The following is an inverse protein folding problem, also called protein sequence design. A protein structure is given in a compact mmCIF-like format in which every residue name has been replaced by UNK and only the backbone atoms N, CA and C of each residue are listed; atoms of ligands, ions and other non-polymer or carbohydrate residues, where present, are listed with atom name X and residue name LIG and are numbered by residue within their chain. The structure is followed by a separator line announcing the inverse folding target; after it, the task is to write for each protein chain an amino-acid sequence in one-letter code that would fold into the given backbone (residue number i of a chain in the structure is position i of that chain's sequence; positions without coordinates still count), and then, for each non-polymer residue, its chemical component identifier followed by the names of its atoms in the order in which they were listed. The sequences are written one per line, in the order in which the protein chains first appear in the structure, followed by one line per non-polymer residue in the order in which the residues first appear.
data_IF_931168009739
#
_entry.id   IF_931168009739
#
_cell.length_a   1.000
_cell.length_b   1.000
_cell.length_c   1.000
_cell.angle_alpha   90.00
_cell.angle_beta   90.00
_cell.angle_gamma   90.00
#
_symmetry.space_group_name_H-M   'P 1'
#
loop_
_entity.id
_entity.type
_entity.pdbx_description
1 polymer ?
#
# COMPACT_ATOMS: atom_id res chain seq x y z
N UNK A 1 8.20 -9.54 -13.64
CA UNK A 1 7.71 -9.58 -12.27
C UNK A 1 7.55 -11.28 -12.17
N UNK A 2 7.89 -11.37 -10.75
CA UNK A 2 8.02 -13.14 -10.24
C UNK A 2 6.43 -13.84 -10.39
N UNK A 3 6.68 -14.83 -10.56
CA UNK A 3 5.29 -15.53 -10.57
C UNK A 3 4.77 -15.48 -9.25
N UNK A 4 3.43 -14.81 -9.30
CA UNK A 4 2.20 -14.39 -7.85
C UNK A 4 1.23 -15.16 -8.05
N UNK A 5 0.93 -15.51 -6.47
CA UNK A 5 -0.05 -16.39 -6.58
C UNK A 5 -1.25 -15.67 -5.38
N UNK A 6 -2.54 -15.39 -5.66
CA UNK A 6 -3.11 -14.16 -4.42
C UNK A 6 -4.60 -15.34 -4.46
N UNK A 7 -4.83 -14.97 -3.17
CA UNK A 7 -6.20 -15.35 -2.75
C UNK A 7 -7.20 -14.17 -2.27
N UNK A 8 -8.15 -14.20 -2.78
CA UNK A 8 -8.85 -12.83 -2.22
C UNK A 8 -10.43 -13.64 -1.67
N UNK A 9 -10.98 -12.84 -0.56
CA UNK A 9 -11.99 -12.61 -0.07
C UNK A 9 -12.61 -11.39 -0.64
N UNK A 10 -13.85 -11.04 -1.24
CA UNK A 10 -14.55 -9.85 -1.39
C UNK A 10 -15.68 -9.62 -0.45
N UNK A 11 -15.19 -8.46 0.41
CA UNK A 11 -16.77 -8.02 1.27
C UNK A 11 -17.33 -7.22 0.79
N UNK A 12 -18.23 -6.28 -0.19
CA UNK A 12 -18.80 -5.53 -0.52
C UNK A 12 -18.01 -4.76 -1.58
N UNK A 13 -17.10 -3.70 -1.11
CA UNK A 13 -16.59 -2.88 -2.24
C UNK A 13 -15.25 -3.55 -1.91
N UNK A 14 -15.47 -3.96 -0.80
CA UNK A 14 -13.34 -4.50 -0.51
C UNK A 14 -13.08 -5.79 -1.02
N UNK A 15 -11.35 -5.82 -1.62
CA UNK A 15 -11.22 -6.90 -1.94
C UNK A 15 -9.78 -6.79 -1.17
N UNK A 16 -9.68 -8.09 -0.11
CA UNK A 16 -9.11 -8.08 1.12
C UNK A 16 -8.24 -9.35 0.68
N UNK A 17 -7.45 -9.58 0.54
CA UNK A 17 -5.96 -10.64 0.27
C UNK A 17 -6.12 -11.24 1.56
N UNK A 18 -5.89 -12.82 1.46
CA UNK A 18 -5.79 -13.78 2.62
C UNK A 18 -4.66 -13.71 2.76
N UNK A 19 -3.80 -13.68 2.46
CA UNK A 19 -2.27 -13.24 3.16
C UNK A 19 -1.39 -12.02 2.37
N UNK A 20 -1.39 -11.56 3.86
CA UNK A 20 -0.61 -9.65 3.18
C UNK A 20 0.91 -9.77 3.83
N UNK A 21 1.67 -10.98 4.04
CA UNK A 21 2.60 -10.87 4.28
C UNK A 21 3.81 -10.78 3.47
N UNK A 22 5.17 -11.09 3.22
CA UNK A 22 6.06 -10.99 2.95
C UNK A 22 6.04 -12.29 1.87
N UNK A 23 5.65 -12.38 0.83
CA UNK A 23 5.76 -13.79 0.27
C UNK A 23 7.47 -13.81 -0.83
N UNK A 24 7.53 -14.90 -0.42
CA UNK A 24 9.46 -15.26 -1.37
C UNK A 24 8.70 -16.02 -2.28
N UNK A 25 9.24 -15.39 -3.47
CA UNK A 25 9.30 -15.62 -4.70
C UNK A 25 10.57 -16.70 -4.75
N UNK A 26 10.46 -17.12 -6.00
CA UNK A 26 11.50 -18.33 -6.54
C UNK A 26 12.37 -16.88 -7.64
N UNK A 27 12.13 -15.97 -7.96
CA UNK A 27 12.96 -15.30 -8.45
C UNK A 27 13.88 -14.77 -7.86
N UNK A 28 15.36 -14.56 -8.25
CA UNK A 28 16.53 -14.20 -7.54
C UNK A 28 16.43 -12.84 -6.89
N UNK A 29 15.74 -11.79 -7.44
CA UNK A 29 15.73 -10.41 -6.95
C UNK A 29 14.57 -9.87 -6.41
N UNK A 30 13.38 -10.72 -6.42
CA UNK A 30 12.16 -9.72 -5.80
C UNK A 30 11.10 -10.85 -5.11
N UNK A 31 10.75 -10.41 -4.02
CA UNK A 31 10.15 -11.12 -3.17
C UNK A 31 8.80 -9.99 -3.59
N UNK A 32 7.27 -10.44 -2.90
CA UNK A 32 6.09 -9.16 -3.12
C UNK A 32 5.36 -9.50 -1.71
N UNK A 33 4.73 -8.70 -1.24
CA UNK A 33 3.74 -8.19 -1.15
C UNK A 33 2.53 -7.50 -1.84
N UNK A 34 1.31 -8.18 -0.78
CA UNK A 34 -0.65 -7.43 -1.21
C UNK A 34 -0.73 -6.70 -0.04
N UNK A 35 -1.81 -6.04 -0.64
CA UNK A 35 -2.36 -5.34 0.44
C UNK A 35 -4.12 -5.00 -0.45
N UNK A 36 -4.70 -4.65 0.97
CA UNK A 36 -6.31 -5.03 0.54
C UNK A 36 -6.69 -3.89 -0.58
N UNK A 37 -7.59 -4.25 -1.19
CA UNK A 37 -7.47 -3.44 -2.81
C UNK A 37 -9.19 -2.81 -2.45
N UNK A 38 -9.79 -3.17 -3.77
CA UNK A 38 -11.07 -2.68 -4.01
C UNK A 38 -11.88 -3.35 -5.39
N UNK A 39 -13.06 -3.65 -4.67
CA UNK A 39 -13.96 -3.88 -6.33
C UNK A 39 -15.18 -3.20 -6.09
N UNK A 40 -15.51 -2.95 -7.81
CA UNK A 40 -16.63 -2.12 -8.19
C UNK A 40 -17.08 -2.39 -9.69
N UNK A 41 -18.53 -1.58 -9.28
CA UNK A 41 -18.90 -2.34 -10.77
C UNK A 41 -19.38 -0.49 -11.17
N UNK A 42 -19.38 -0.71 -12.93
CA UNK A 42 -19.34 0.11 -13.95
C UNK A 42 -20.50 -0.24 -14.98
N UNK A 43 -21.88 0.60 -15.43
CA UNK A 43 -22.77 0.26 -16.22
C UNK A 43 -22.25 -0.47 -17.43
N UNK A 44 -20.89 -0.05 -17.83
CA UNK A 44 -20.45 -0.63 -19.29
C UNK A 44 -19.50 -1.94 -19.25
N UNK A 45 -19.39 -2.31 -18.34
CA UNK A 45 -18.87 -3.45 -17.83
C UNK A 45 -19.64 -5.20 -18.29
N UNK A 46 -20.31 -5.42 -18.98
CA UNK A 46 -21.40 -5.91 -19.30
C UNK A 46 -21.68 -7.33 -18.75
N UNK A 47 -21.40 -7.01 -17.19
CA UNK A 47 -21.83 -8.13 -15.85
C UNK A 47 -20.18 -8.41 -15.38
N UNK A 48 -19.00 -7.81 -15.39
CA UNK A 48 -18.21 -8.26 -14.95
C UNK A 48 -17.85 -6.47 -13.92
N UNK A 49 -17.15 -7.28 -13.15
CA UNK A 49 -16.49 -6.56 -12.19
C UNK A 49 -15.35 -6.16 -11.87
N UNK A 50 -14.92 -4.36 -11.65
CA UNK A 50 -13.83 -4.33 -11.54
C UNK A 50 -12.90 -4.59 -10.39
N UNK A 51 -11.70 -4.41 -10.63
CA UNK A 51 -11.07 -5.16 -9.19
C UNK A 51 -9.28 -4.18 -9.22
N UNK A 52 -9.09 -3.41 -8.20
CA UNK A 52 -7.63 -3.16 -8.25
C UNK A 52 -7.06 -3.34 -6.44
N UNK A 53 -5.92 -3.54 -6.79
CA UNK A 53 -5.55 -3.95 -5.08
C UNK A 53 -3.60 -3.25 -5.42
N UNK A 54 -3.26 -2.52 -4.11
CA UNK A 54 -1.55 -2.11 -4.05
C UNK A 54 -0.85 -3.49 -4.18
N UNK A 55 0.45 -3.66 -4.87
CA UNK A 55 1.31 -4.44 -4.94
C UNK A 55 2.38 -3.83 -4.41
N UNK A 56 3.58 -4.50 -3.40
CA UNK A 56 5.07 -4.06 -3.64
C UNK A 56 6.10 -4.93 -3.74
N UNK A 57 7.20 -5.06 -5.10
CA UNK A 57 7.97 -6.01 -5.21
C UNK A 57 8.89 -5.35 -4.06
N UNK A 58 9.78 -6.74 -3.23
CA UNK A 58 10.62 -5.93 -1.97
C UNK A 58 12.15 -6.99 -3.15
N UNK A 59 13.02 -5.94 -2.86
CA UNK A 59 14.70 -6.59 -3.09
C UNK A 59 14.78 -7.13 -2.22
N UNK A 60 15.37 -8.55 -2.83
CA UNK A 60 16.24 -9.59 -1.76
C UNK A 60 17.56 -9.35 -1.24
N UNK A 61 18.00 -8.68 -2.17
CA UNK A 61 19.57 -8.22 -2.09
C UNK A 61 19.83 -6.97 -1.31
N UNK A 62 19.17 -6.19 -1.56
CA UNK A 62 19.12 -4.85 -0.65
C UNK A 62 17.51 -4.31 -0.30
N UNK A 63 17.54 -2.94 0.21
CA UNK A 63 16.19 -2.53 1.18
C UNK A 63 15.07 -1.77 -0.18
N UNK A 64 15.18 -2.14 -1.85
CA UNK A 64 14.51 -0.96 -2.62
C UNK A 64 13.43 -1.75 -2.61
N UNK A 65 12.10 -0.72 -2.29
CA UNK A 65 10.41 -1.43 -2.76
C UNK A 65 10.19 -0.65 -3.25
N UNK A 66 9.56 -1.60 -4.53
CA UNK A 66 8.56 -0.87 -5.69
C UNK A 66 7.45 -0.96 -5.68
N UNK A 67 6.21 0.08 -5.46
CA UNK A 67 4.93 -0.13 -5.23
C UNK A 67 4.18 -0.10 -6.57
N UNK A 68 3.09 -0.62 -6.44
CA UNK A 68 2.42 -0.64 -7.77
C UNK A 68 1.24 -1.16 -7.63
N UNK A 69 0.45 -1.21 -8.76
CA UNK A 69 -0.85 -1.46 -8.94
C UNK A 69 -1.28 -2.08 -9.83
N UNK A 70 -2.43 -3.50 -9.04
CA UNK A 70 -2.78 -4.58 -10.11
C UNK A 70 -4.20 -3.96 -10.26
N UNK A 71 -4.45 -4.13 -11.37
CA UNK A 71 -6.37 -3.97 -11.80
C UNK A 71 -6.66 -5.05 -13.16
N UNK A 72 -7.79 -5.40 -13.06
CA UNK A 72 -8.44 -6.57 -13.72
C UNK A 72 -10.15 -6.19 -13.85
N UNK A 73 -10.81 -7.20 -14.81
CA UNK A 73 -11.81 -7.68 -14.80
C UNK A 73 -12.37 -8.90 -14.26
N UNK A 74 -13.48 -8.84 -13.63
CA UNK A 74 -13.70 -10.40 -13.44
C UNK A 74 -15.16 -10.70 -12.96
N UNK A 75 -15.83 -12.00 -13.19
CA UNK A 75 -17.10 -12.51 -12.54
C UNK A 75 -17.06 -13.74 -11.70
N UNK A 76 -17.93 -14.28 -11.52
CA UNK A 76 -18.08 -15.31 -11.14
C UNK A 76 -17.57 -16.58 -11.87
N UNK A 77 -16.66 -16.79 -12.84
CA UNK A 77 -16.38 -18.01 -13.45
C UNK A 77 -14.71 -17.32 -14.56
N UNK A 78 -14.72 -16.05 -14.93
CA UNK A 78 -13.55 -15.60 -15.40
C UNK A 78 -12.99 -14.27 -14.91
N UNK A 79 -12.05 -14.19 -15.50
CA UNK A 79 -10.77 -12.92 -15.35
C UNK A 79 -10.25 -12.38 -16.25
N UNK A 80 -10.07 -11.17 -16.91
CA UNK A 80 -9.35 -10.95 -17.90
C UNK A 80 -8.41 -10.77 -17.66
N UNK A 81 -6.98 -10.49 -18.16
CA UNK A 81 -5.64 -10.07 -18.54
C UNK A 81 -5.37 -9.02 -16.80
N UNK A 82 -4.27 -9.42 -16.05
CA UNK A 82 -3.98 -8.34 -14.96
C UNK A 82 -3.24 -7.40 -15.38
N UNK A 83 -3.99 -6.05 -15.58
CA UNK A 83 -2.57 -5.08 -15.66
C UNK A 83 -2.05 -4.86 -14.49
N UNK A 84 -0.93 -4.54 -14.32
CA UNK A 84 0.05 -3.93 -13.73
C UNK A 84 0.46 -2.68 -13.82
N UNK A 85 1.29 -1.67 -13.21
CA UNK A 85 1.98 -0.68 -13.54
C UNK A 85 2.85 -0.44 -12.08
N UNK A 86 3.78 -0.31 -12.01
CA UNK A 86 4.89 0.02 -10.87
C UNK A 86 4.98 1.33 -10.77
N UNK A 87 4.83 2.53 -9.77
CA UNK A 87 4.79 3.89 -10.18
C UNK A 87 5.80 4.50 -8.76
N UNK A 88 6.41 4.10 -8.04
CA UNK A 88 6.67 4.50 -6.74
C UNK A 88 8.24 3.30 -6.41
N UNK A 89 9.09 4.12 -6.12
CA UNK A 89 10.29 3.00 -5.53
C UNK A 89 10.99 4.03 -4.25
N UNK A 90 11.60 3.33 -3.39
CA UNK A 90 11.97 3.55 -2.43
C UNK A 90 13.44 3.88 -2.01
N UNK A 91 14.23 3.66 -3.45
CA UNK A 91 15.24 4.05 -3.40
C UNK A 91 16.39 4.68 -4.86
N UNK A 92 16.91 5.17 -4.94
CA UNK A 92 17.70 5.67 -5.87
C UNK A 92 18.73 5.50 -6.87
N UNK A 93 18.95 4.30 -6.80
CA UNK A 93 19.93 3.45 -7.46
C UNK A 93 19.03 2.33 -8.17
N UNK A 94 18.09 1.99 -7.85
CA UNK A 94 17.31 1.61 -9.03
C UNK A 94 15.51 1.84 -8.99
N UNK A 95 15.55 2.29 -10.54
CA UNK A 95 14.41 3.23 -10.69
C UNK A 95 14.01 2.65 -11.87
N UNK A 96 12.60 2.66 -12.15
CA UNK A 96 12.46 2.04 -13.29
C UNK A 96 10.86 2.31 -13.41
N UNK A 97 10.49 2.17 -15.16
CA UNK A 97 9.08 2.58 -15.29
C UNK A 97 8.54 1.13 -15.82
N UNK A 98 8.09 0.16 -15.20
CA UNK A 98 7.36 -0.68 -15.46
C UNK A 98 5.95 -0.87 -15.29
N UNK A 99 5.05 -1.52 -17.20
CA UNK A 99 3.92 -2.44 -17.06
C UNK A 99 3.85 -3.15 -17.86
N UNK A 100 2.08 -3.63 -17.94
CA UNK A 100 1.98 -4.08 -18.80
C UNK A 100 1.05 -5.18 -18.19
N UNK A 101 0.67 -6.25 -19.03
CA UNK A 101 -0.43 -7.48 -18.90
C UNK A 101 0.22 -8.68 -18.06
N UNK A 102 0.01 -9.71 -17.99
CA UNK A 102 0.00 -10.50 -17.06
C UNK A 102 -1.73 -11.43 -17.80
N UNK A 103 -1.40 -12.87 -18.31
CA UNK A 103 -2.60 -13.82 -17.74
C UNK A 103 -2.25 -14.46 -16.99
N UNK A 104 -4.12 -14.44 -16.43
CA UNK A 104 -4.08 -15.14 -15.05
C UNK A 104 -5.08 -16.10 -15.29
N UNK A 105 -4.40 -17.49 -14.21
CA UNK A 105 -5.41 -18.54 -13.43
C UNK A 105 -5.98 -18.05 -12.74
N UNK A 106 -7.81 -18.50 -12.89
CA UNK A 106 -8.75 -17.98 -12.10
C UNK A 106 -9.39 -19.13 -11.73
N UNK A 107 -9.65 -19.14 -10.37
CA UNK A 107 -10.04 -20.62 -10.10
C UNK A 107 -11.43 -19.50 -8.60
N UNK A 108 -12.26 -19.67 -9.22
CA UNK A 108 -13.47 -19.19 -8.30
C UNK A 108 -13.48 -19.80 -7.29
N UNK A 109 -13.38 -19.87 -5.96
CA UNK A 109 -13.99 -20.28 -4.91
C UNK A 109 -14.07 -19.93 -3.42
N UNK A 110 -15.11 -20.88 -2.56
CA UNK A 110 -15.13 -19.96 -1.14
C UNK A 110 -13.73 -20.85 -0.54
N UNK A 111 -13.39 -18.70 0.45
CA UNK A 111 -12.13 -19.24 1.06
C UNK A 111 -12.87 -19.49 2.32
N UNK A 112 -12.27 -20.61 2.66
CA UNK A 112 -12.43 -21.62 3.95
C UNK A 112 -12.49 -20.71 5.53
N UNK A 113 -11.76 -19.22 5.48
CA UNK A 113 -11.43 -18.39 6.75
C UNK A 113 -12.10 -17.15 6.13
N UNK A 114 -13.15 -17.11 5.38
CA UNK A 114 -13.72 -15.84 4.41
C UNK A 114 -13.87 -15.01 5.77
N UNK A 115 -14.74 -15.65 6.79
CA UNK A 115 -15.88 -14.62 7.98
C UNK A 115 -14.32 -13.90 8.86
N UNK A 116 -13.53 -14.75 9.27
CA UNK A 116 -11.88 -14.47 10.06
C UNK A 116 -11.22 -13.54 9.41
N UNK A 117 -10.80 -13.39 8.01
CA UNK A 117 -10.05 -12.63 7.16
C UNK A 117 -11.00 -11.35 7.08
N UNK A 118 -12.27 -10.83 6.76
CA UNK A 118 -13.01 -10.19 7.10
C UNK A 118 -13.30 -9.36 8.21
N UNK A 119 -13.84 -10.01 9.10
CA UNK A 119 -13.66 -9.73 10.49
C UNK A 119 -12.47 -8.98 10.76
N UNK A 120 -11.23 -9.50 10.77
CA UNK A 120 -9.84 -9.08 11.02
C UNK A 120 -9.88 -7.57 10.08
N UNK A 121 -9.91 -7.66 9.06
CA UNK A 121 -9.69 -6.86 8.57
C UNK A 121 -11.10 -5.29 8.55
N UNK A 122 -11.80 -5.89 8.76
CA UNK A 122 -13.07 -4.51 9.56
C UNK A 122 -12.17 -3.90 10.95
N UNK A 123 -11.57 -4.91 11.66
CA UNK A 123 -11.36 -4.87 12.88
C UNK A 123 -9.90 -3.56 12.62
N UNK A 124 -9.07 -4.12 11.67
CA UNK A 124 -8.23 -3.24 11.64
C UNK A 124 -8.51 -1.67 10.98
N UNK A 125 -9.47 -1.85 10.45
CA UNK A 125 -10.03 -0.36 9.41
C UNK A 125 -10.80 0.70 11.29
N UNK A 126 -10.89 -0.25 11.86
CA UNK A 126 -11.74 0.78 13.10
C UNK A 126 -10.70 1.23 14.06
N UNK A 127 -9.50 0.46 14.42
CA UNK A 127 -8.36 0.75 15.08
C UNK A 127 -7.48 1.62 14.39
N UNK A 128 -7.57 1.98 13.22
CA UNK A 128 -6.32 2.88 12.32
C UNK A 128 -6.53 4.34 13.38
N UNK A 129 -5.14 5.05 13.59
CA UNK A 129 -5.55 6.16 13.68
C UNK A 129 -6.25 7.23 12.83
N UNK A 130 -7.11 8.17 13.55
CA UNK A 130 -7.53 9.14 12.81
C UNK A 130 -6.37 10.04 11.69
N UNK A 131 -6.76 10.10 10.44
CA UNK A 131 -5.42 10.44 9.21
C UNK A 131 -6.19 11.77 8.91
N UNK A 132 -5.78 12.88 8.38
CA UNK A 132 -6.16 14.16 7.92
C UNK A 132 -5.08 14.85 6.94
N UNK A 133 -5.56 15.39 5.69
CA UNK A 133 -4.43 15.90 4.78
C UNK A 133 -3.74 16.85 5.63
N UNK A 134 -2.68 16.99 5.35
CA UNK A 134 -1.41 17.30 6.49
C UNK A 134 -1.60 19.45 5.75
N UNK A 135 -2.35 19.55 4.71
CA UNK A 135 -2.93 20.97 4.83
C UNK A 135 -3.95 21.72 5.28
N UNK A 136 -4.31 20.75 6.32
CA UNK A 136 -5.71 21.10 7.05
C UNK A 136 -4.67 21.25 8.56
N UNK A 137 -3.68 21.09 8.79
CA UNK A 137 -2.92 21.14 9.89
C UNK A 137 -3.08 22.55 10.29
N UNK A 138 -2.68 23.79 9.76
CA UNK A 138 -2.69 25.01 9.89
C UNK A 138 -3.92 25.80 10.59
N UNK A 139 -5.32 25.22 10.03
CA UNK A 139 -6.39 25.91 10.35
C UNK A 139 -7.20 24.84 11.40
N UNK A 140 -6.77 23.43 11.48
CA UNK A 140 -6.72 22.94 12.99
C UNK A 140 -6.26 23.68 13.88
N UNK A 141 -4.87 24.10 14.18
CA UNK A 141 -3.86 24.66 15.31
C UNK A 141 -3.60 26.03 14.35
N UNK A 142 -4.74 27.08 14.40
CA UNK A 142 -4.29 28.49 14.31
C UNK A 142 -3.26 29.27 15.26
N UNK A 143 -3.22 29.27 16.22
CA UNK A 143 -1.98 29.90 16.97
C UNK A 143 -0.77 29.01 17.25
N UNK A 144 -0.27 28.16 16.07
CA UNK A 144 0.82 27.18 16.33
C UNK A 144 1.46 27.99 14.96
N UNK A 145 0.81 28.66 14.27
CA UNK A 145 1.54 29.04 12.84
C UNK A 145 2.34 28.34 12.15
N UNK A 146 1.73 27.20 11.69
CA UNK A 146 2.45 26.07 11.33
C UNK A 146 2.08 26.49 9.40
N UNK A 147 3.59 26.40 9.05
CA UNK A 147 3.57 26.41 7.61
C UNK A 147 4.16 24.80 6.91
N UNK A 148 3.42 24.19 6.45
CA UNK A 148 3.26 23.07 5.65
C UNK A 148 4.51 23.26 4.67
N UNK A 149 4.39 24.09 4.10
CA UNK A 149 5.45 23.93 2.87
C UNK A 149 7.13 24.23 3.37
N UNK A 150 7.12 24.40 4.80
CA UNK A 150 8.52 24.28 5.09
C UNK A 150 8.86 22.99 5.49
N UNK A 151 8.02 22.09 5.37
CA UNK A 151 8.24 20.45 6.26
C UNK A 151 8.74 19.58 5.27
N UNK A 152 8.66 20.18 4.12
CA UNK A 152 9.50 19.32 3.24
C UNK A 152 10.20 20.31 2.02
N UNK A 153 10.52 21.30 2.60
CA UNK A 153 11.60 22.35 1.53
C UNK A 153 12.76 22.06 1.86
N UNK A 154 13.81 21.20 2.64
CA UNK A 154 14.86 20.31 2.45
C UNK A 154 15.09 18.98 1.42
N UNK A 155 13.50 19.27 0.88
CA UNK A 155 13.62 18.03 0.19
C UNK A 155 13.26 18.08 -1.52
N UNK A 156 13.96 17.75 -2.57
CA UNK A 156 12.77 18.27 -3.76
C UNK A 156 11.84 17.23 -4.29
N UNK A 157 10.73 17.54 -4.98
CA UNK A 157 9.55 17.46 -5.14
C UNK A 157 9.50 16.02 -5.58
N UNK A 158 10.28 15.62 -6.43
CA UNK A 158 10.52 14.51 -6.79
C UNK A 158 11.37 12.99 -6.21
N UNK A 159 12.37 13.82 -5.06
CA UNK A 159 12.46 12.52 -4.03
C UNK A 159 11.46 12.57 -3.23
N UNK A 160 10.46 13.16 -2.62
CA UNK A 160 9.58 13.23 -1.89
C UNK A 160 8.24 12.43 -1.64
N UNK A 161 8.25 11.19 -1.32
CA UNK A 161 7.20 10.82 -1.59
C UNK A 161 6.01 11.39 -0.75
N UNK A 162 6.36 10.95 0.35
CA UNK A 162 5.12 11.51 1.62
C UNK A 162 6.22 12.29 2.69
N UNK A 163 5.25 12.88 3.56
CA UNK A 163 5.55 13.21 4.64
C UNK A 163 4.56 13.46 5.71
N UNK A 164 4.66 13.90 6.87
CA UNK A 164 3.66 13.89 7.93
C UNK A 164 4.01 14.12 9.21
N UNK A 165 2.91 14.55 9.89
CA UNK A 165 3.04 14.86 11.57
C UNK A 165 2.03 14.13 12.43
N UNK A 166 2.44 13.51 13.18
CA UNK A 166 1.57 12.69 14.31
C UNK A 166 1.46 13.62 15.41
N UNK A 167 -0.09 14.52 15.46
CA UNK A 167 -0.12 15.46 16.56
C UNK A 167 -1.72 15.01 17.09
N UNK A 168 -1.49 14.95 18.65
CA UNK A 168 -2.86 14.99 19.23
C UNK A 168 -3.74 13.79 18.85
N UNK A 169 -3.14 12.79 18.87
CA UNK A 169 -3.95 11.49 18.32
C UNK A 169 -4.32 11.36 16.86
N UNK A 170 -4.08 12.49 15.95
CA UNK A 170 -4.52 12.57 14.72
C UNK A 170 -3.08 12.81 13.84
N UNK A 171 -3.27 12.15 12.47
CA UNK A 171 -1.66 11.78 11.89
C UNK A 171 -2.46 12.69 10.70
N UNK A 172 -1.79 13.84 10.41
CA UNK A 172 -1.33 14.69 9.51
C UNK A 172 -0.59 14.47 8.25
N UNK A 173 -0.81 13.78 7.33
CA UNK A 173 -0.15 13.54 6.29
C UNK A 173 -0.49 13.76 4.56
N UNK A 174 0.73 13.98 4.06
CA UNK A 174 0.95 14.51 2.36
C UNK A 174 0.04 13.49 1.83
N UNK A 175 0.13 13.71 0.23
CA UNK A 175 -0.62 13.01 -0.64
C UNK A 175 0.43 11.89 -0.65
N UNK A 176 0.93 10.97 -1.05
CA UNK A 176 1.36 9.88 -1.30
C UNK A 176 2.19 10.33 -3.07
N UNK A 177 3.23 10.73 -3.40
CA UNK A 177 3.08 11.33 -4.57
C UNK A 177 4.09 10.03 -5.57
N UNK A 178 3.85 9.91 -6.76
CA UNK A 178 4.52 9.23 -7.35
C UNK A 178 4.81 9.51 -9.10
N UNK A 179 5.64 9.11 -10.02
CA UNK A 179 5.96 9.82 -11.03
C UNK A 179 4.69 9.98 -11.71
N UNK A 180 3.96 9.04 -11.52
CA UNK A 180 2.50 9.22 -12.54
C UNK A 180 1.79 9.59 -11.41
N UNK A 181 1.53 11.25 -10.49
CA UNK A 181 0.95 11.48 -10.23
C UNK A 181 0.68 10.79 -8.52
N UNK A 182 -0.72 10.97 -7.94
CA UNK A 182 -1.07 10.36 -6.57
C UNK A 182 -1.20 9.36 -6.74
N UNK A 183 -0.49 7.98 -5.62
CA UNK A 183 -0.94 6.74 -5.38
C UNK A 183 -1.97 6.59 -5.10
N UNK A 184 -3.03 5.63 -5.72
CA UNK A 184 -4.44 5.50 -4.92
C UNK A 184 -4.49 4.91 -3.78
N UNK A 185 -3.34 4.39 -3.15
CA UNK A 185 -3.64 3.38 -2.06
C UNK A 185 -2.46 3.75 -0.92
N UNK A 186 -2.90 4.95 -0.87
CA UNK A 186 -1.76 5.77 0.08
C UNK A 186 -1.10 5.00 1.33
N UNK A 187 -2.71 4.62 2.12
CA UNK A 187 -2.50 4.21 3.38
C UNK A 187 -1.63 2.84 3.18
N UNK A 188 -1.47 2.07 2.29
CA UNK A 188 -1.24 0.79 1.36
C UNK A 188 0.08 1.02 1.26
N UNK A 189 0.90 2.30 0.75
CA UNK A 189 2.07 2.12 0.35
C UNK A 189 3.27 1.38 1.52
N UNK A 190 3.87 0.62 0.90
CA UNK A 190 4.85 -0.02 1.57
C UNK A 190 6.09 0.75 1.40
N UNK A 191 6.42 1.05 2.73
CA UNK A 191 7.61 1.97 2.54
C UNK A 191 8.87 1.14 3.72
N UNK A 192 9.84 0.96 3.72
CA UNK A 192 11.10 0.65 4.69
C UNK A 192 11.53 1.09 5.32
N UNK A 193 11.53 0.77 6.87
CA UNK A 193 11.57 1.58 8.24
C UNK A 193 13.38 1.69 7.54
N UNK A 194 14.29 1.26 7.20
CA UNK A 194 16.15 1.47 7.15
C UNK A 194 16.44 1.78 8.67
N UNK A 195 16.80 2.20 9.00
CA UNK A 195 17.73 3.07 10.35
C UNK A 195 16.60 3.44 11.74
N UNK A 196 15.74 3.80 11.23
CA UNK A 196 14.07 4.32 12.09
C UNK A 196 13.53 2.66 12.72
N UNK A 197 13.91 1.88 12.55
CA UNK A 197 13.64 0.20 12.67
C UNK A 197 14.46 0.27 13.94
N UNK A 198 15.99 0.89 14.17
CA UNK A 198 16.93 0.90 15.42
C UNK A 198 16.27 1.79 16.66
N UNK A 199 16.01 3.29 16.07
CA UNK A 199 15.70 4.07 17.25
C UNK A 199 14.39 3.04 17.77
N UNK A 200 13.07 2.21 16.94
CA UNK A 200 11.60 1.90 17.52
C UNK A 200 12.43 0.39 18.32
N UNK A 201 13.03 -0.39 17.71
CA UNK A 201 13.55 -1.87 18.12
C UNK A 201 14.84 -2.26 19.64
N UNK A 202 15.94 -0.94 19.09
CA UNK A 202 16.43 -0.76 20.45
C UNK A 202 15.76 0.09 21.70
N UNK A 203 15.50 1.01 21.16
CA UNK A 203 14.87 2.57 21.78
C UNK A 203 13.98 1.23 22.97
N UNK A 204 12.62 0.44 22.37
CA UNK A 204 11.93 -0.24 22.99
C UNK A 204 12.51 -1.43 24.03
N UNK A 205 13.55 -1.83 23.60
CA UNK A 205 14.47 -2.89 24.26
C UNK A 205 14.84 -2.21 25.74
N UNK A 206 15.50 -0.87 25.01
CA UNK A 206 16.09 -0.44 26.18
C UNK A 206 14.94 0.27 28.04
N UNK A 207 13.91 0.75 27.29
CA UNK A 207 13.02 1.40 28.38
C UNK A 207 12.78 -0.31 28.47
N UNK A 208 12.64 -1.17 28.48
CA UNK A 208 12.09 -2.54 28.84
C UNK A 208 12.98 -2.90 30.10
N UNK A 209 14.75 -2.67 29.72
CA UNK A 209 15.24 -3.33 30.58
C UNK A 209 15.69 -2.39 31.98
N UNK A 210 15.03 -0.94 31.52
CA UNK A 210 14.65 0.23 32.70
C UNK A 210 13.92 0.04 33.81
N UNK A 211 12.83 -0.84 33.50
CA UNK A 211 12.04 -1.10 34.42
C UNK A 211 12.27 -2.24 35.37
#
# INVERSE_FOLDING_TARGET
LPEMSFEFVQSGSHLIPVDQSLVYSNQPTWNYMVAPGRAWNESGDQGFSRASFPFALIERNQNCVHNGVMTFLFNDTTISNVRYQVTQETCMYFKFDMWGQLKAAYTPSQVANAEAVTAAHFDWLKNQLPTKPISVLASDYPNAKVNETLMSSGTTPEHTTTFGVFYNGVNYISNCNTRHGKYAYCSEMRLPSYSTAKSVLAGMAYMRLGQ
#
